data_IF_842539459412
#
_entry.id   IF_842539459412
#
_cell.length_a   1.000
_cell.length_b   1.000
_cell.length_c   1.000
_cell.angle_alpha   90.00
_cell.angle_beta   90.00
_cell.angle_gamma   90.00
#
_symmetry.space_group_name_H-M   'P 1'
#
loop_
_entity.id
_entity.type
_entity.pdbx_description
1 polymer ?
#
# COMPACT_ATOMS: atom_id res chain seq x y z
N UNK A 1 -30.87 7.99 -25.47
CA UNK A 1 -31.02 6.55 -24.62
C UNK A 1 -29.41 6.33 -24.29
N UNK A 2 -29.29 6.75 -23.06
CA UNK A 2 -27.76 6.19 -22.51
C UNK A 2 -27.97 4.88 -21.98
N UNK A 3 -27.97 3.54 -22.66
CA UNK A 3 -27.48 2.48 -22.55
C UNK A 3 -26.02 2.62 -21.68
N UNK A 4 -26.47 2.70 -19.84
CA UNK A 4 -25.73 2.27 -18.64
C UNK A 4 -25.53 0.72 -18.25
N UNK A 5 -25.28 0.04 -19.52
CA UNK A 5 -24.95 -1.05 -19.02
C UNK A 5 -24.10 -1.50 -18.23
N UNK A 6 -23.94 -1.28 -16.81
CA UNK A 6 -23.25 -1.90 -15.94
C UNK A 6 -22.81 -3.37 -15.89
N UNK A 7 -21.32 -3.77 -16.34
CA UNK A 7 -20.74 -5.08 -15.66
C UNK A 7 -20.99 -4.71 -14.59
N UNK A 8 -20.88 -5.84 -13.60
CA UNK A 8 -20.44 -5.80 -12.46
C UNK A 8 -19.28 -6.04 -12.44
N UNK A 9 -18.19 -5.45 -11.78
CA UNK A 9 -16.62 -5.83 -11.92
C UNK A 9 -16.82 -6.27 -10.68
N UNK A 10 -16.60 -7.48 -10.11
CA UNK A 10 -16.14 -7.84 -8.69
C UNK A 10 -14.80 -7.55 -8.13
N UNK A 11 -14.36 -6.75 -7.08
CA UNK A 11 -13.16 -6.29 -6.58
C UNK A 11 -12.96 -6.79 -5.48
N UNK A 12 -13.72 -6.93 -4.49
CA UNK A 12 -13.57 -7.52 -2.96
C UNK A 12 -12.31 -7.01 -2.44
N UNK A 13 -12.45 -5.57 -2.42
CA UNK A 13 -11.31 -4.53 -1.94
C UNK A 13 -11.31 -4.45 -0.41
N UNK A 14 -11.90 -5.22 0.74
CA UNK A 14 -11.93 -4.98 2.13
C UNK A 14 -11.23 -5.94 2.34
N UNK A 15 -10.05 -6.19 3.37
CA UNK A 15 -9.57 -7.15 4.02
C UNK A 15 -10.00 -8.30 4.51
N UNK A 16 -9.89 -9.20 5.20
CA UNK A 16 -10.24 -9.62 6.54
C UNK A 16 -10.45 -8.91 7.60
N UNK A 17 -10.94 -8.62 8.66
CA UNK A 17 -10.70 -8.06 9.88
C UNK A 17 -9.80 -8.30 10.90
N UNK A 18 -9.24 -9.53 10.42
CA UNK A 18 -8.30 -10.40 11.29
C UNK A 18 -6.70 -10.03 10.72
N UNK A 19 -6.98 -9.48 9.54
CA UNK A 19 -5.53 -9.43 8.99
C UNK A 19 -5.23 -7.53 9.07
N UNK A 20 -5.95 -6.61 9.53
CA UNK A 20 -5.95 -5.53 9.92
C UNK A 20 -5.61 -5.13 11.36
N UNK A 21 -4.46 -3.84 11.55
CA UNK A 21 -3.95 -3.49 12.52
C UNK A 21 -3.75 -2.25 12.75
N UNK A 22 -5.00 -1.66 13.44
CA UNK A 22 -5.22 0.55 13.56
C UNK A 22 -4.76 1.30 14.62
N UNK A 23 -3.96 1.96 14.73
CA UNK A 23 -4.12 3.19 15.29
C UNK A 23 -5.16 3.83 14.93
N UNK A 24 -5.04 5.21 15.96
CA UNK A 24 -6.17 6.73 15.46
C UNK A 24 -5.48 7.00 14.22
N UNK A 25 -4.48 6.72 13.51
CA UNK A 25 -3.54 7.68 12.47
C UNK A 25 -3.16 6.57 11.28
N UNK A 26 -2.93 5.20 12.00
CA UNK A 26 -2.45 4.34 10.77
C UNK A 26 -3.44 3.33 11.04
N UNK A 27 -3.39 2.63 9.13
CA UNK A 27 -3.55 1.08 9.48
C UNK A 27 -2.98 0.68 8.75
N UNK A 28 -2.33 -0.95 9.07
CA UNK A 28 -1.61 -1.86 8.49
C UNK A 28 -2.57 -2.99 8.05
N UNK A 29 -2.24 -3.54 7.16
CA UNK A 29 -3.07 -5.06 6.85
C UNK A 29 -2.31 -5.64 6.10
N UNK A 30 -2.40 -7.11 6.83
CA UNK A 30 -1.51 -7.80 6.78
C UNK A 30 -1.84 -8.63 5.12
N UNK A 31 -1.34 -8.52 3.90
CA UNK A 31 -2.32 -9.25 2.46
C UNK A 31 -1.63 -10.69 2.14
N UNK A 32 -0.17 -10.60 2.72
CA UNK A 32 0.62 -11.91 2.56
C UNK A 32 1.78 -11.87 3.62
N UNK A 33 2.65 -13.10 3.89
CA UNK A 33 3.97 -13.08 4.61
C UNK A 33 4.92 -11.64 4.04
N UNK A 34 4.37 -11.54 2.32
CA UNK A 34 5.68 -10.40 1.79
C UNK A 34 4.80 -9.25 1.55
N UNK A 35 3.67 -9.20 1.89
CA UNK A 35 3.07 -8.24 1.02
C UNK A 35 1.80 -7.51 2.57
N UNK A 36 2.39 -6.24 2.93
CA UNK A 36 1.79 -5.06 3.54
C UNK A 36 1.26 -4.20 2.67
N UNK A 37 0.29 -3.36 3.18
CA UNK A 37 -0.88 -2.31 2.98
C UNK A 37 -0.59 -1.22 3.72
N UNK A 38 -0.03 -0.06 4.12
CA UNK A 38 0.63 0.91 5.00
C UNK A 38 -0.21 1.95 4.82
N UNK A 39 -1.31 2.45 5.99
CA UNK A 39 -2.22 3.57 5.30
C UNK A 39 -2.01 4.44 6.81
N UNK A 40 -1.47 5.62 6.30
CA UNK A 40 -1.61 6.66 7.27
C UNK A 40 -2.96 7.74 6.98
N UNK A 41 -3.61 8.30 8.01
CA UNK A 41 -4.83 9.50 7.87
C UNK A 41 -4.50 10.46 8.95
N UNK A 42 -4.43 11.52 8.65
CA UNK A 42 -4.48 12.66 9.84
C UNK A 42 -5.58 12.66 10.81
N UNK A 43 -7.04 12.16 9.86
CA UNK A 43 -8.23 12.22 10.39
C UNK A 43 -8.64 10.87 11.00
N UNK A 44 -7.72 9.77 11.16
CA UNK A 44 -8.26 8.41 11.46
C UNK A 44 -9.30 7.85 9.62
N UNK A 45 -9.48 8.51 8.82
CA UNK A 45 -10.81 7.75 8.17
C UNK A 45 -10.07 7.08 7.04
N UNK A 46 -10.14 5.94 6.72
CA UNK A 46 -9.23 5.15 5.37
C UNK A 46 -10.00 5.06 4.05
N UNK A 47 -9.39 4.56 3.40
CA UNK A 47 -10.02 4.42 2.35
C UNK A 47 -10.13 2.40 1.84
N UNK A 48 -11.70 1.99 1.61
CA UNK A 48 -11.81 0.40 1.70
C UNK A 48 -12.27 0.23 0.15
N UNK A 49 -12.39 1.18 -0.81
CA UNK A 49 -12.54 1.49 -2.09
C UNK A 49 -11.39 0.67 -3.08
N UNK A 50 -11.60 -0.20 -3.96
CA UNK A 50 -10.86 -0.71 -4.82
C UNK A 50 -10.00 0.34 -5.72
N UNK A 51 -8.81 0.69 -5.57
CA UNK A 51 -8.40 1.75 -6.05
C UNK A 51 -8.32 0.91 -7.54
N UNK A 52 -7.77 2.01 -8.75
CA UNK A 52 -7.29 1.60 -9.98
C UNK A 52 -6.06 0.60 -10.26
N UNK A 53 -5.38 0.79 -9.04
CA UNK A 53 -3.91 -0.67 -8.90
C UNK A 53 -4.60 -1.63 -8.68
N UNK A 54 -5.12 -1.62 -7.15
CA UNK A 54 -5.29 -2.86 -6.25
C UNK A 54 -7.09 -2.92 -6.20
N UNK A 55 -7.34 -3.71 -6.83
CA UNK A 55 -9.04 -4.21 -6.52
C UNK A 55 -9.22 -5.15 -5.38
N UNK A 56 -8.45 -6.41 -5.51
CA UNK A 56 -8.94 -7.31 -4.25
C UNK A 56 -7.88 -7.25 -3.17
N UNK A 57 -8.40 -7.25 -2.04
CA UNK A 57 -7.69 -7.23 -0.95
C UNK A 57 -8.01 -7.70 0.61
N UNK A 58 -9.22 -8.93 -0.03
CA UNK A 58 -9.83 -9.94 0.83
C UNK A 58 -8.88 -10.92 0.03
N UNK A 59 -7.93 -11.42 0.91
CA UNK A 59 -6.97 -12.77 0.16
C UNK A 59 -7.01 -13.23 2.38
N UNK A 60 -6.70 -14.92 2.06
CA UNK A 60 -6.34 -15.31 3.06
C UNK A 60 -5.96 -15.44 4.28
N UNK A 61 -5.53 -14.85 5.77
CA UNK A 61 -4.82 -14.28 6.70
C UNK A 61 -4.06 -14.83 6.74
N UNK A 62 -2.99 -14.47 6.62
CA UNK A 62 -1.70 -15.69 6.84
C UNK A 62 -1.18 -15.62 8.39
N UNK A 63 -0.54 -16.37 8.50
CA UNK A 63 0.17 -16.61 9.90
C UNK A 63 0.85 -15.38 10.48
N UNK A 64 0.65 -14.85 11.34
CA UNK A 64 1.44 -13.29 12.02
C UNK A 64 1.53 -12.84 13.48
N UNK A 65 2.43 -12.24 14.01
CA UNK A 65 2.29 -12.26 15.91
C UNK A 65 2.22 -10.91 15.58
N UNK A 66 1.77 -10.01 16.45
CA UNK A 66 1.44 -8.33 17.25
C UNK A 66 1.82 -8.60 18.53
N UNK A 67 2.70 -7.76 18.70
CA UNK A 67 3.42 -7.20 20.16
C UNK A 67 3.22 -6.03 19.70
N UNK A 68 2.32 -5.28 20.98
CA UNK A 68 1.76 -3.72 21.26
C UNK A 68 2.68 -3.72 22.62
N UNK A 69 3.64 -2.07 22.81
CA UNK A 69 4.47 -2.29 24.13
C UNK A 69 4.84 -0.62 23.69
N UNK A 70 5.17 -0.07 25.14
CA UNK A 70 5.72 1.16 24.92
C UNK A 70 5.43 2.15 23.95
N UNK A 71 3.81 1.99 23.49
CA UNK A 71 3.68 3.16 22.47
C UNK A 71 4.40 2.52 20.95
N UNK A 72 4.61 1.11 21.10
CA UNK A 72 5.36 0.78 19.75
C UNK A 72 4.36 -0.66 19.38
N UNK A 73 4.02 -0.51 17.93
CA UNK A 73 2.95 -1.63 17.57
C UNK A 73 4.80 -2.52 16.45
N UNK A 74 4.48 -3.62 16.78
CA UNK A 74 5.33 -5.01 16.44
C UNK A 74 4.67 -5.54 15.33
N UNK A 75 4.44 -5.88 13.86
CA UNK A 75 3.76 -6.57 13.11
C UNK A 75 4.65 -7.73 12.85
N UNK A 76 4.59 -9.09 13.10
CA UNK A 76 5.75 -9.95 12.55
C UNK A 76 4.95 -11.23 11.58
N UNK A 77 5.61 -10.87 10.31
CA UNK A 77 4.51 -12.30 9.81
C UNK A 77 6.67 -13.56 9.27
N UNK A 78 6.11 -15.04 8.60
CA UNK A 78 7.36 -14.95 8.38
C UNK A 78 8.65 -14.82 7.69
N UNK A 79 8.24 -13.44 6.77
CA UNK A 79 9.23 -13.09 5.81
C UNK A 79 9.72 -11.51 6.27
N UNK A 80 8.47 -10.66 7.09
CA UNK A 80 8.82 -9.09 7.00
C UNK A 80 8.19 -9.13 8.67
N UNK A 81 9.82 -8.38 9.31
CA UNK A 81 8.86 -7.52 10.65
C UNK A 81 8.92 -6.17 10.70
N UNK A 82 7.61 -5.80 10.73
CA UNK A 82 7.28 -3.94 10.55
C UNK A 82 7.48 -3.49 12.13
N UNK A 83 7.94 -2.47 12.26
CA UNK A 83 7.75 -1.93 13.00
C UNK A 83 7.19 -0.36 13.46
N UNK A 84 6.54 0.01 13.87
CA UNK A 84 5.92 0.94 13.89
C UNK A 84 5.67 2.15 15.49
N UNK A 85 6.46 3.24 15.64
CA UNK A 85 6.02 3.91 16.78
C UNK A 85 5.55 5.27 16.46
N UNK A 86 4.49 5.81 16.21
CA UNK A 86 4.15 7.44 16.44
C UNK A 86 2.53 7.55 15.74
N UNK A 87 2.26 8.93 15.35
CA UNK A 87 1.09 9.24 14.94
C UNK A 87 1.30 10.00 13.28
N UNK A 88 2.19 9.55 12.62
CA UNK A 88 2.35 9.55 11.24
C UNK A 88 3.59 9.49 10.66
N UNK A 89 3.63 8.59 9.40
CA UNK A 89 4.84 7.88 9.09
C UNK A 89 6.56 8.58 8.81
N UNK A 90 7.25 8.64 9.45
CA UNK A 90 8.46 9.04 8.62
C UNK A 90 9.54 7.84 9.27
N UNK A 91 10.92 8.29 8.47
CA UNK A 91 11.87 7.44 8.31
C UNK A 91 12.51 6.43 9.71
N UNK A 92 12.36 7.41 11.27
CA UNK A 92 12.64 7.40 12.34
C UNK A 92 11.34 6.36 12.94
N UNK A 93 10.44 6.23 12.44
CA UNK A 93 9.34 5.64 13.24
C UNK A 93 8.57 4.44 12.33
N UNK A 94 8.88 4.06 11.48
CA UNK A 94 7.96 2.88 10.71
C UNK A 94 9.57 3.12 9.40
N UNK A 95 9.72 1.43 10.02
CA UNK A 95 10.73 0.30 8.91
C UNK A 95 10.04 -1.35 9.48
N UNK A 96 10.36 -1.67 8.27
CA UNK A 96 10.41 -2.89 7.82
C UNK A 96 11.47 -3.69 7.45
N UNK A 97 11.98 -4.62 8.28
CA UNK A 97 12.85 -5.68 8.17
C UNK A 97 12.32 -6.68 7.04
N UNK A 98 13.46 -7.35 6.06
CA UNK A 98 12.97 -8.60 5.68
C UNK A 98 13.54 -9.83 6.53
N UNK A 99 12.94 -10.45 6.79
CA UNK A 99 13.59 -11.44 7.85
C UNK A 99 14.74 -12.50 7.20
N UNK A 100 14.72 -12.85 5.86
CA UNK A 100 16.02 -13.60 5.23
C UNK A 100 17.05 -12.96 4.87
N UNK A 101 16.91 -12.03 4.67
CA UNK A 101 17.96 -10.90 4.35
C UNK A 101 18.77 -10.29 5.71
N UNK A 102 17.69 -9.69 6.15
CA UNK A 102 17.69 -8.59 7.38
C UNK A 102 17.92 -6.96 7.03
N UNK A 103 17.79 -7.60 5.72
CA UNK A 103 17.82 -5.86 5.24
C UNK A 103 16.43 -4.82 5.23
N UNK A 104 16.97 -3.93 5.73
CA UNK A 104 15.53 -2.80 6.75
C UNK A 104 15.25 -1.68 5.73
N UNK A 105 14.55 -1.92 5.45
CA UNK A 105 13.49 -0.47 4.76
C UNK A 105 12.98 0.38 5.85
N UNK A 106 13.72 1.65 5.94
CA UNK A 106 12.90 3.02 6.47
C UNK A 106 11.61 3.57 5.49
N UNK A 107 10.93 4.04 5.95
CA UNK A 107 9.99 5.09 5.28
C UNK A 107 10.43 5.99 4.87
N UNK A 108 10.20 6.38 3.05
CA UNK A 108 10.89 7.10 2.63
C UNK A 108 12.21 6.85 1.93
N UNK A 109 12.94 5.69 2.46
CA UNK A 109 13.88 4.92 1.62
C UNK A 109 14.30 5.05 -0.34
N UNK A 110 14.88 5.42 -0.76
CA UNK A 110 14.86 5.46 -1.64
C UNK A 110 15.89 4.11 -2.49
N UNK A 111 15.34 3.13 -3.47
CA UNK A 111 15.74 2.35 -3.88
C UNK A 111 16.45 2.17 -5.50
N UNK A 112 17.82 2.09 -4.87
CA UNK A 112 18.67 2.33 -6.24
C UNK A 112 19.03 1.19 -7.20
N UNK A 113 18.81 0.04 -6.63
CA UNK A 113 18.54 -1.29 -7.42
C UNK A 113 17.03 -1.29 -8.06
N UNK A 114 16.05 -0.97 -7.80
CA UNK A 114 14.84 -1.11 -8.61
C UNK A 114 14.86 -1.27 -10.07
N UNK A 115 14.44 -1.60 -10.55
CA UNK A 115 14.46 -2.51 -12.10
C UNK A 115 13.64 -1.90 -12.80
N UNK A 116 12.73 -0.41 -12.41
CA UNK A 116 12.08 0.17 -12.99
C UNK A 116 10.30 -0.24 -13.70
N UNK A 117 9.55 0.28 -13.80
CA UNK A 117 8.18 0.23 -14.44
C UNK A 117 7.90 0.28 -15.81
N UNK A 118 6.74 0.27 -16.51
CA UNK A 118 6.35 0.96 -17.42
C UNK A 118 5.95 2.45 -17.49
N UNK A 119 6.09 3.16 -18.49
CA UNK A 119 5.89 4.45 -18.55
C UNK A 119 4.61 5.12 -20.18
N UNK A 120 3.81 5.85 -19.93
CA UNK A 120 3.20 6.20 -21.15
C UNK A 120 3.80 6.80 -22.08
N UNK A 121 4.54 6.10 -23.38
CA UNK A 121 4.95 7.08 -24.36
C UNK A 121 4.18 7.87 -25.46
N UNK A 122 2.96 7.19 -25.78
CA UNK A 122 2.46 7.49 -26.48
C UNK A 122 2.70 8.60 -27.45
N UNK A 123 2.11 9.64 -27.71
CA UNK A 123 2.62 10.70 -28.67
C UNK A 123 3.70 12.18 -27.93
N UNK A 124 3.73 11.90 -26.93
CA UNK A 124 4.35 12.59 -25.77
C UNK A 124 5.66 11.88 -25.70
N UNK A 125 6.55 11.29 -25.89
CA UNK A 125 7.85 11.11 -25.37
C UNK A 125 8.58 11.04 -26.93
N UNK A 126 9.70 11.65 -26.48
CA UNK A 126 10.58 11.89 -28.08
C UNK A 126 11.81 11.23 -27.11
N UNK A 127 12.54 10.44 -27.34
CA UNK A 127 13.38 9.58 -27.10
C UNK A 127 13.06 8.88 -25.59
N UNK A 128 14.57 8.64 -24.99
CA UNK A 128 14.72 8.08 -23.50
C UNK A 128 13.63 9.19 -22.80
N UNK A 129 12.78 8.56 -21.92
CA UNK A 129 12.29 9.03 -20.70
C UNK A 129 12.30 8.26 -19.31
N UNK A 130 12.27 9.51 -18.16
CA UNK A 130 12.18 8.46 -17.20
C UNK A 130 11.31 7.43 -16.95
N UNK A 131 11.24 6.10 -15.92
CA UNK A 131 10.18 5.59 -15.68
C UNK A 131 10.14 5.79 -14.56
N UNK A 132 8.47 5.30 -13.72
CA UNK A 132 9.16 4.53 -12.50
C UNK A 132 9.13 3.63 -12.02
N UNK A 133 9.19 3.88 -10.73
CA UNK A 133 9.72 2.45 -10.16
C UNK A 133 8.38 1.60 -10.32
N UNK A 134 9.12 0.27 -10.38
CA UNK A 134 8.37 -0.82 -10.71
C UNK A 134 8.45 -1.88 -9.14
N UNK A 135 7.51 -3.16 -9.46
CA UNK A 135 7.85 -3.93 -8.12
C UNK A 135 8.78 -4.87 -8.27
N UNK A 136 9.55 -4.58 -9.08
CA UNK A 136 10.49 -5.89 -9.10
C UNK A 136 12.29 -5.16 -8.61
N UNK A 137 13.03 -5.45 -7.98
CA UNK A 137 14.08 -4.77 -7.53
C UNK A 137 15.20 -5.71 -7.08
N UNK A 138 16.58 -5.19 -7.03
CA UNK A 138 17.25 -6.11 -6.09
C UNK A 138 17.83 -6.08 -4.71
N UNK A 139 16.85 -5.14 -4.12
CA UNK A 139 17.14 -4.45 -3.07
C UNK A 139 16.30 -5.49 -2.14
N UNK A 140 15.24 -6.63 -3.13
CA UNK A 140 14.49 -7.23 -2.31
C UNK A 140 13.25 -6.71 -1.55
N UNK A 141 13.07 -5.61 -1.55
CA UNK A 141 11.53 -4.90 -1.86
C UNK A 141 11.11 -3.90 -2.77
N UNK A 142 10.18 -3.50 -3.04
CA UNK A 142 9.96 -2.23 -3.70
C UNK A 142 8.50 -2.18 -2.39
N UNK A 143 8.28 -0.57 -2.87
CA UNK A 143 7.66 0.52 -2.27
C UNK A 143 6.32 0.79 -3.10
N UNK A 144 5.06 0.38 -3.80
CA UNK A 144 4.20 1.02 -4.63
C UNK A 144 3.41 2.43 -3.62
N UNK A 145 3.22 3.61 -4.09
CA UNK A 145 2.58 4.68 -3.39
C UNK A 145 0.92 4.30 -4.11
N UNK A 146 0.54 4.34 -3.85
CA UNK A 146 -1.50 4.10 -4.20
C UNK A 146 -2.59 5.10 -3.78
N UNK A 147 -1.38 6.13 -2.79
CA UNK A 147 -1.85 7.70 -2.80
C UNK A 147 -2.47 8.38 -3.53
N UNK A 148 -1.79 8.82 -4.71
CA UNK A 148 -2.34 9.92 -6.03
C UNK A 148 -3.46 9.15 -6.77
N UNK A 149 -3.52 7.70 -6.65
CA UNK A 149 -4.47 6.49 -7.57
C UNK A 149 -6.03 6.88 -7.30
N UNK A 150 -6.49 6.55 -8.51
CA UNK A 150 -8.53 7.12 -8.46
C UNK A 150 -8.67 5.87 -7.90
N UNK A 151 -10.25 5.63 -7.22
CA UNK A 151 -11.02 4.87 -6.78
C UNK A 151 -12.18 4.65 -7.61
N UNK A 152 -12.60 3.64 -7.34
CA UNK A 152 -13.60 2.58 -8.26
C UNK A 152 -15.19 2.73 -7.01
N UNK A 153 -16.03 3.76 -7.76
CA UNK A 153 -17.16 3.62 -6.88
C UNK A 153 -18.26 2.68 -6.84
N UNK A 154 -18.91 2.36 -6.51
CA UNK A 154 -19.89 1.19 -6.42
C UNK A 154 -20.55 1.27 -7.66
N UNK A 155 -21.03 2.16 -8.79
CA UNK A 155 -21.27 1.64 -10.07
C UNK A 155 -20.32 1.69 -11.00
N UNK A 156 -18.99 1.16 -10.73
CA UNK A 156 -17.60 1.17 -11.42
C UNK A 156 -16.95 1.75 -12.07
N UNK A 157 -17.81 3.18 -11.67
CA UNK A 157 -16.64 4.59 -12.54
C UNK A 157 -15.25 4.68 -11.84
N UNK A 158 -14.91 5.50 -11.75
CA UNK A 158 -12.94 5.84 -11.05
C UNK A 158 -13.79 7.52 -10.75
N UNK A 159 -13.13 7.97 -9.77
CA UNK A 159 -12.83 9.06 -9.04
C UNK A 159 -11.59 9.59 -8.54
N UNK A 160 -11.72 10.61 -8.06
CA UNK A 160 -10.47 11.19 -7.27
C UNK A 160 -10.46 10.73 -5.92
N UNK A 161 -9.45 10.02 -4.68
CA UNK A 161 -9.60 9.86 -3.98
C UNK A 161 -10.25 10.79 -3.19
N UNK A 162 -10.74 11.07 -2.37
CA UNK A 162 -11.11 12.11 -1.66
C UNK A 162 -10.42 12.32 -0.20
N UNK A 163 -9.45 11.93 -0.29
CA UNK A 163 -7.92 12.00 0.78
C UNK A 163 -8.16 13.57 1.82
N UNK A 164 -8.09 13.56 2.98
CA UNK A 164 -7.57 14.45 3.24
C UNK A 164 -5.98 15.06 3.17
N UNK A 165 -5.67 16.28 3.16
CA UNK A 165 -4.43 16.91 3.31
C UNK A 165 -2.96 15.79 4.15
N UNK A 166 -2.50 15.07 3.43
CA UNK A 166 -1.46 14.18 4.10
C UNK A 166 -1.27 12.75 4.36
N UNK A 167 -3.05 12.68 4.21
CA UNK A 167 -3.13 11.38 3.86
C UNK A 167 -1.98 10.03 2.59
N UNK A 168 -1.57 9.25 3.26
CA UNK A 168 -0.73 8.25 2.08
C UNK A 168 -1.27 7.12 2.33
N UNK A 169 -1.26 5.91 1.38
CA UNK A 169 -1.43 4.82 1.21
C UNK A 169 -0.76 3.88 0.24
#
# INVERSE_FOLDING_TARGET
MTYTQSFPIQFDPIADPTAVITTPTARFTILTDRLLRLEYSPTGQFEDRPSQTFWTRCLPVPEFDVVEGNGRIQIETADLTLSYKGTHFSPDNLQITLNQSGAVWHYGDRDPFNLKGTTRTLDRADGRIPLEDGLISRSGWAVYDDTPRLVFREDGWLEPRPAPPGYQD
#
